data_IF_003941565838
#
_entry.id   IF_003941565838
#
_cell.length_a   1.000
_cell.length_b   1.000
_cell.length_c   1.000
_cell.angle_alpha   90.00
_cell.angle_beta   90.00
_cell.angle_gamma   90.00
#
_symmetry.space_group_name_H-M   'P 1'
#
loop_
_entity.id
_entity.type
_entity.pdbx_description
1 polymer ?
#
# COMPACT_ATOMS: atom_id res chain seq x y z
N UNK A 1 14.23 20.82 -18.72
CA UNK A 1 15.18 21.13 -17.40
C UNK A 1 14.92 19.84 -17.11
N UNK A 2 15.64 18.55 -17.04
CA UNK A 2 15.57 17.62 -16.04
C UNK A 2 16.42 18.23 -14.49
N UNK A 3 15.33 17.84 -13.77
CA UNK A 3 16.00 17.77 -12.10
C UNK A 3 16.72 16.51 -11.81
N UNK A 4 17.93 16.76 -11.94
CA UNK A 4 19.03 15.73 -11.14
C UNK A 4 18.62 14.91 -9.97
N UNK A 5 17.33 14.22 -9.79
CA UNK A 5 16.95 13.82 -8.62
C UNK A 5 17.40 12.98 -7.79
N UNK A 6 17.97 13.11 -6.48
CA UNK A 6 18.91 12.27 -5.90
C UNK A 6 18.12 11.02 -5.77
N UNK A 7 19.09 10.06 -6.60
CA UNK A 7 18.88 8.41 -6.60
C UNK A 7 19.18 7.95 -5.49
N UNK A 8 18.66 7.24 -4.98
CA UNK A 8 18.18 6.46 -3.76
C UNK A 8 19.98 5.21 -3.81
N UNK A 9 20.80 5.23 -3.01
CA UNK A 9 21.83 4.54 -2.92
C UNK A 9 21.66 3.06 -2.29
N UNK A 10 22.89 1.94 -3.04
CA UNK A 10 22.84 0.57 -2.15
C UNK A 10 22.42 0.35 -0.52
N UNK A 11 22.98 1.66 0.19
CA UNK A 11 22.80 1.61 1.46
C UNK A 11 21.56 1.68 1.92
N UNK A 12 21.04 2.79 1.35
CA UNK A 12 19.45 3.33 1.58
C UNK A 12 18.60 2.37 1.10
N UNK A 13 18.57 1.54 0.13
CA UNK A 13 17.95 0.53 -0.35
C UNK A 13 18.02 -0.46 0.92
N UNK A 14 19.21 -1.44 1.22
CA UNK A 14 19.37 -1.93 2.11
C UNK A 14 18.71 -1.95 3.51
N UNK A 15 18.60 -0.23 4.23
CA UNK A 15 18.31 0.24 5.36
C UNK A 15 16.43 0.11 4.91
N UNK A 16 16.20 0.36 3.99
CA UNK A 16 14.53 0.44 3.37
C UNK A 16 14.48 -0.79 3.43
N UNK A 17 14.76 -1.85 3.58
CA UNK A 17 14.18 -3.36 3.38
C UNK A 17 14.06 -3.45 4.52
N UNK A 18 15.22 -3.07 5.05
CA UNK A 18 15.19 -3.55 6.54
C UNK A 18 14.06 -3.40 7.91
N UNK A 19 13.85 -2.19 7.53
CA UNK A 19 12.39 -1.19 7.89
C UNK A 19 11.38 -2.13 7.51
N UNK A 20 11.34 -1.89 6.43
CA UNK A 20 9.73 -2.40 5.76
C UNK A 20 9.65 -3.44 6.19
N UNK A 21 10.71 -4.71 6.68
CA UNK A 21 10.40 -6.15 7.52
C UNK A 21 9.97 -6.03 9.22
N UNK A 22 10.16 -4.92 9.32
CA UNK A 22 9.44 -4.85 10.66
C UNK A 22 8.18 -4.19 10.59
N UNK A 23 7.99 -3.45 9.70
CA UNK A 23 6.64 -2.65 9.06
C UNK A 23 5.72 -3.82 9.06
N UNK A 24 6.12 -4.35 8.01
CA UNK A 24 5.48 -5.74 7.83
C UNK A 24 6.42 -7.24 7.56
N UNK A 25 6.06 -7.51 9.00
CA UNK A 25 6.90 -8.79 9.10
C UNK A 25 6.53 -9.92 8.72
N UNK A 26 7.33 -10.59 8.07
CA UNK A 26 7.41 -12.50 7.47
C UNK A 26 5.92 -12.88 9.00
N UNK A 27 5.34 -13.26 8.04
CA UNK A 27 4.24 -14.28 8.24
C UNK A 27 4.02 -15.61 7.93
N UNK A 28 4.00 -16.83 8.24
CA UNK A 28 4.24 -18.40 8.44
C UNK A 28 4.96 -18.16 6.60
N UNK A 29 4.43 -18.10 5.77
CA UNK A 29 4.96 -18.70 4.31
C UNK A 29 5.45 -17.30 4.02
N UNK A 30 4.50 -16.30 3.98
CA UNK A 30 5.19 -15.29 3.27
C UNK A 30 5.87 -14.20 4.50
N UNK A 31 6.98 -13.75 2.58
CA UNK A 31 8.36 -13.26 3.39
C UNK A 31 7.67 -12.01 4.04
N UNK A 32 8.88 -11.10 5.14
CA UNK A 32 8.19 -9.38 5.45
C UNK A 32 8.25 -8.74 4.20
N UNK A 33 7.94 -7.53 3.91
CA UNK A 33 7.21 -6.26 2.85
C UNK A 33 9.08 -6.26 2.07
N UNK A 34 10.14 -6.30 3.35
CA UNK A 34 12.07 -6.13 2.75
C UNK A 34 12.44 -6.98 2.10
N UNK A 35 12.39 -8.35 2.82
CA UNK A 35 12.41 -9.68 2.03
C UNK A 35 11.72 -9.88 1.08
N UNK A 36 10.57 -9.62 0.80
CA UNK A 36 9.58 -9.71 -0.66
C UNK A 36 10.31 -8.98 -2.15
N UNK A 37 11.58 -8.14 -1.62
CA UNK A 37 11.94 -7.14 -2.68
C UNK A 37 11.37 -5.94 -3.48
N UNK A 38 10.20 -5.45 -2.52
CA UNK A 38 9.49 -4.13 -2.84
C UNK A 38 10.37 -3.05 -3.21
N UNK A 39 11.87 -3.17 -3.68
CA UNK A 39 12.24 -1.86 -3.14
C UNK A 39 11.82 -1.36 -4.61
N UNK A 40 11.66 -1.61 -5.72
CA UNK A 40 11.53 -1.33 -6.91
C UNK A 40 10.06 -0.29 -6.83
N UNK A 41 9.08 -1.40 -6.62
CA UNK A 41 7.60 -0.97 -6.13
C UNK A 41 7.74 0.86 -5.53
N UNK A 42 8.87 0.76 -4.61
CA UNK A 42 8.25 2.18 -3.57
C UNK A 42 8.91 3.29 -4.29
N UNK A 43 10.62 2.09 -5.43
CA UNK A 43 11.30 3.39 -6.42
C UNK A 43 10.30 4.05 -7.46
N UNK A 44 9.23 3.37 -7.88
CA UNK A 44 8.51 3.66 -9.04
C UNK A 44 7.07 4.46 -8.11
N UNK A 45 6.95 4.82 -7.16
CA UNK A 45 5.87 5.82 -6.37
C UNK A 45 6.63 7.28 -6.32
N UNK A 46 7.56 6.79 -5.58
CA UNK A 46 9.12 7.93 -5.17
C UNK A 46 8.74 8.50 -6.65
N UNK A 47 9.30 8.56 -7.45
CA UNK A 47 9.72 8.83 -9.36
C UNK A 47 8.43 9.59 -9.48
N UNK A 48 6.63 8.73 -9.33
CA UNK A 48 5.76 9.23 -10.12
C UNK A 48 4.90 10.21 -8.75
N UNK A 49 5.18 10.52 -7.56
CA UNK A 49 4.58 10.97 -6.51
C UNK A 49 5.77 11.71 -5.62
N UNK A 50 5.50 12.95 -5.94
CA UNK A 50 6.34 13.74 -5.42
C UNK A 50 6.54 13.84 -3.16
N UNK A 51 5.10 13.73 -2.78
CA UNK A 51 4.73 13.23 -1.59
C UNK A 51 5.07 12.24 -0.78
N UNK A 52 5.22 10.98 -1.56
CA UNK A 52 6.05 9.95 -1.47
C UNK A 52 7.75 10.32 -1.59
N UNK A 53 8.10 10.59 -2.27
CA UNK A 53 9.88 11.12 -2.07
C UNK A 53 10.00 11.80 -1.24
N UNK A 54 9.52 12.93 -0.84
CA UNK A 54 9.25 13.85 0.44
C UNK A 54 8.99 13.04 1.37
N UNK A 55 8.08 12.58 1.88
CA UNK A 55 8.17 11.64 2.72
C UNK A 55 9.33 10.50 3.53
N UNK A 56 9.79 9.67 1.95
CA UNK A 56 10.41 9.04 2.64
C UNK A 56 12.08 9.70 2.72
N UNK A 57 12.56 10.83 1.91
CA UNK A 57 13.59 11.61 2.39
C UNK A 57 13.41 12.25 4.07
N UNK A 58 12.40 12.62 4.09
CA UNK A 58 11.93 13.18 5.87
C UNK A 58 11.95 12.12 6.95
N UNK A 59 11.73 10.55 6.52
CA UNK A 59 11.38 9.72 7.53
C UNK A 59 13.42 8.81 7.14
N UNK A 60 14.14 8.96 6.45
CA UNK A 60 15.55 8.68 6.22
C UNK A 60 16.08 9.32 7.25
N UNK A 61 16.13 10.93 6.79
CA UNK A 61 16.66 12.03 8.11
C UNK A 61 16.43 11.85 9.14
N UNK A 62 15.18 11.69 9.85
CA UNK A 62 14.33 11.75 10.89
C UNK A 62 15.51 10.25 11.48
N UNK A 63 15.52 9.17 10.87
CA UNK A 63 16.15 7.71 11.37
C UNK A 63 17.63 8.10 11.79
N UNK A 64 18.30 8.70 10.47
CA UNK A 64 19.56 9.30 10.85
C UNK A 64 20.28 10.07 12.32
N UNK A 65 19.03 10.46 12.85
CA UNK A 65 19.07 11.23 14.36
C UNK A 65 18.73 10.54 15.14
N UNK A 66 18.40 9.54 15.00
CA UNK A 66 18.30 8.53 16.15
C UNK A 66 19.85 8.29 16.67
N UNK A 67 19.97 8.15 17.93
CA UNK A 67 21.26 7.90 18.80
C UNK A 67 21.27 6.47 18.74
N UNK A 68 20.29 5.72 18.81
CA UNK A 68 20.33 4.08 18.86
C UNK A 68 21.17 3.83 17.28
N UNK A 69 20.80 4.46 16.45
CA UNK A 69 21.17 4.02 14.78
C UNK A 69 22.12 4.25 14.81
N UNK A 70 23.25 5.16 15.47
CA UNK A 70 24.41 5.34 15.45
C UNK A 70 25.44 4.56 16.28
N UNK A 71 24.99 4.25 17.35
CA UNK A 71 25.58 3.00 18.07
C UNK A 71 25.97 1.82 18.05
N UNK A 72 25.21 1.09 17.32
CA UNK A 72 25.34 -0.19 17.31
C UNK A 72 25.30 -0.67 15.43
N UNK A 73 26.38 0.46 14.25
CA UNK A 73 26.77 -0.18 13.43
C UNK A 73 25.29 0.36 11.97
N UNK A 74 24.10 0.85 12.40
CA UNK A 74 23.25 1.11 11.80
C UNK A 74 21.70 0.77 12.14
N UNK A 75 20.85 0.46 11.73
CA UNK A 75 19.22 0.01 11.79
C UNK A 75 19.47 -1.87 11.96
N UNK A 76 19.59 -2.33 11.14
CA UNK A 76 19.69 -3.40 11.22
C UNK A 76 20.87 -4.40 12.33
N UNK A 77 21.38 -3.93 12.78
CA UNK A 77 22.23 -4.22 13.96
C UNK A 77 21.58 -3.91 15.12
N UNK A 78 20.36 -3.50 15.29
CA UNK A 78 19.46 -3.50 16.46
C UNK A 78 18.97 -4.57 16.83
N UNK A 79 18.35 -5.08 17.98
CA UNK A 79 17.62 -6.02 18.22
C UNK A 79 16.50 -5.49 17.72
N UNK A 80 15.69 -6.71 18.19
CA UNK A 80 13.57 -6.48 17.25
C UNK A 80 13.30 -5.26 18.29
N UNK A 81 13.61 -5.36 19.44
CA UNK A 81 12.76 -4.79 20.39
C UNK A 81 13.06 -3.15 20.48
N UNK A 82 14.07 -2.86 19.75
CA UNK A 82 15.13 -1.60 19.28
C UNK A 82 14.61 -1.24 18.63
N UNK A 83 14.47 -1.65 17.24
CA UNK A 83 14.28 -1.43 15.87
C UNK A 83 12.54 -1.22 16.16
N UNK A 84 11.71 -1.47 16.95
CA UNK A 84 10.32 -1.64 16.80
C UNK A 84 10.19 -0.22 17.61
N UNK A 85 11.23 -0.09 19.06
CA UNK A 85 11.15 1.15 19.32
C UNK A 85 11.56 2.38 18.40
N UNK A 86 12.59 2.57 18.04
CA UNK A 86 13.23 3.33 17.20
C UNK A 86 12.23 3.44 15.97
N UNK A 87 10.97 2.86 15.46
CA UNK A 87 10.10 3.08 14.65
C UNK A 87 9.06 3.46 15.44
N UNK A 88 8.36 3.34 16.16
CA UNK A 88 7.57 3.76 17.42
C UNK A 88 7.65 5.63 18.10
N UNK A 89 9.13 5.71 17.97
CA UNK A 89 9.68 7.07 18.32
C UNK A 89 9.49 8.16 17.12
N UNK A 90 9.89 7.35 16.05
CA UNK A 90 9.60 8.05 14.89
C UNK A 90 8.02 8.51 14.30
N UNK A 91 7.14 7.38 14.13
CA UNK A 91 5.67 7.37 14.54
C UNK A 91 5.38 8.55 15.86
N UNK A 92 5.64 9.13 17.04
CA UNK A 92 5.25 9.86 17.77
C UNK A 92 5.89 11.45 17.19
N UNK A 93 7.50 11.54 16.87
CA UNK A 93 8.03 12.81 16.45
C UNK A 93 7.23 13.48 15.08
N UNK A 94 7.06 12.29 14.15
CA UNK A 94 6.93 12.70 12.67
C UNK A 94 5.95 12.00 11.83
N UNK A 95 4.68 12.07 12.31
CA UNK A 95 3.55 10.82 12.45
C UNK A 95 2.83 11.07 10.95
N UNK A 96 2.67 12.37 10.46
CA UNK A 96 2.48 12.56 8.97
C UNK A 96 3.09 11.67 8.15
N UNK A 97 4.66 12.41 7.75
CA UNK A 97 5.48 11.52 7.15
C UNK A 97 5.73 9.95 7.94
N UNK A 98 5.50 9.59 8.75
CA UNK A 98 5.73 7.94 8.78
C UNK A 98 4.41 7.26 8.52
N UNK A 99 3.35 7.53 8.67
CA UNK A 99 2.21 7.40 8.13
C UNK A 99 2.13 7.13 6.04
N UNK A 100 2.22 8.47 5.54
CA UNK A 100 3.17 8.35 4.42
C UNK A 100 4.12 7.16 4.13
N UNK A 101 4.67 6.73 4.83
CA UNK A 101 5.98 5.94 4.42
C UNK A 101 5.03 4.68 4.76
N UNK A 102 4.68 4.87 5.64
CA UNK A 102 3.61 3.44 5.77
C UNK A 102 2.34 2.78 4.72
N UNK A 103 1.56 3.99 4.70
CA UNK A 103 1.22 3.85 3.35
C UNK A 103 1.76 3.14 1.41
N UNK A 104 2.89 3.93 1.48
CA UNK A 104 3.68 3.44 0.54
C UNK A 104 3.91 2.05 0.74
N UNK A 105 4.31 1.10 1.93
CA UNK A 105 4.57 0.16 1.95
C UNK A 105 3.59 -1.35 2.13
N UNK A 106 2.47 -0.74 2.23
CA UNK A 106 1.55 -1.32 2.47
C UNK A 106 0.85 -1.18 0.94
N UNK A 107 0.80 -0.44 0.25
CA UNK A 107 0.64 -0.27 -1.35
C UNK A 107 1.23 -1.08 -1.99
N UNK A 108 2.77 -1.22 -1.57
CA UNK A 108 3.55 -2.38 -2.78
C UNK A 108 3.32 -3.61 -2.05
N UNK A 109 3.55 -3.96 -0.88
CA UNK A 109 3.18 -5.08 -0.03
C UNK A 109 1.89 -5.93 -0.86
N UNK A 110 0.75 -5.83 -0.46
CA UNK A 110 -0.96 -5.90 -0.73
C UNK A 110 -0.69 -5.59 -2.19
N UNK A 111 0.20 -5.34 -3.03
CA UNK A 111 -0.17 -5.02 -4.52
C UNK A 111 0.35 -5.77 -5.15
N UNK A 112 1.52 -7.06 -4.47
CA UNK A 112 2.17 -7.78 -5.13
C UNK A 112 1.39 -9.32 -4.96
N UNK A 113 1.49 -9.66 -6.14
CA UNK A 113 0.69 -11.22 -6.59
C UNK A 113 0.60 -12.43 -6.22
N UNK A 114 1.99 -12.03 -4.93
CA UNK A 114 2.04 -13.66 -4.12
C UNK A 114 1.23 -13.43 -2.94
N UNK A 115 1.54 -12.13 -2.12
CA UNK A 115 0.78 -11.92 -1.07
C UNK A 115 -0.82 -12.03 -1.66
N UNK A 116 -1.38 -11.32 -2.89
CA UNK A 116 -2.69 -11.35 -3.00
C UNK A 116 -3.07 -12.70 -3.17
N UNK A 117 -2.03 -13.18 -4.08
CA UNK A 117 -3.02 -14.87 -3.77
C UNK A 117 -2.86 -15.96 -2.08
N UNK A 118 -2.09 -15.73 -1.61
CA UNK A 118 -2.10 -16.11 -0.16
C UNK A 118 -3.11 -15.29 0.58
N UNK A 119 -3.91 -13.96 0.54
CA UNK A 119 -4.68 -13.83 0.90
C UNK A 119 -6.24 -14.01 0.69
N UNK A 120 -6.36 -14.65 -0.68
CA UNK A 120 -7.51 -15.20 -0.94
C UNK A 120 -7.71 -13.93 -1.73
N UNK A 121 -7.03 -13.06 -2.06
CA UNK A 121 -7.60 -11.30 -3.25
C UNK A 121 -7.18 -11.67 -4.56
N UNK A 122 -7.18 -13.16 -5.11
CA UNK A 122 -7.04 -13.23 -6.53
C UNK A 122 -8.31 -12.46 -6.98
N UNK A 123 -7.86 -11.66 -8.07
CA UNK A 123 -8.69 -10.96 -8.95
C UNK A 123 -8.83 -11.74 -10.03
N UNK A 124 -10.04 -12.70 -9.90
CA UNK A 124 -10.19 -13.35 -11.28
C UNK A 124 -10.93 -12.03 -12.27
N UNK A 125 -9.84 -12.26 -13.72
CA UNK A 125 -10.24 -11.32 -14.57
C UNK A 125 -11.83 -11.34 -14.78
N UNK A 126 -12.39 -10.19 -14.19
CA UNK A 126 -14.33 -10.62 -14.41
C UNK A 126 -14.71 -10.58 -16.15
N UNK A 127 -13.55 -10.28 -16.89
CA UNK A 127 -14.05 -10.68 -18.27
C UNK A 127 -13.33 -11.86 -18.63
N UNK A 128 -13.95 -12.36 -19.64
CA UNK A 128 -15.33 -12.40 -20.63
C UNK A 128 -16.41 -12.55 -19.54
N UNK A 129 -16.36 -13.57 -18.20
CA UNK A 129 -17.37 -14.29 -18.17
C UNK A 129 -17.96 -13.54 -16.61
N UNK A 130 -17.72 -12.30 -15.90
CA UNK A 130 -17.95 -11.54 -15.62
C UNK A 130 -18.03 -12.01 -14.31
N UNK A 131 -18.84 -11.18 -13.04
CA UNK A 131 -19.04 -11.71 -11.91
C UNK A 131 -20.15 -12.60 -12.08
N UNK A 132 -20.51 -13.87 -11.23
CA UNK A 132 -22.16 -14.70 -11.38
C UNK A 132 -22.69 -13.89 -9.86
N UNK A 133 -23.67 -13.72 -10.86
CA UNK A 133 -25.18 -13.19 -9.90
C UNK A 133 -26.30 -13.60 -9.58
N UNK A 134 -26.70 -13.42 -8.75
CA UNK A 134 -28.37 -13.94 -9.03
C UNK A 134 -29.04 -13.95 -9.89
N UNK A 135 -30.19 -14.75 -11.01
CA UNK A 135 -30.70 -14.19 -11.45
C UNK A 135 -31.99 -13.19 -10.78
N UNK A 136 -32.18 -12.37 -12.32
CA UNK A 136 -32.62 -11.07 -11.89
C UNK A 136 -34.20 -11.45 -11.61
N UNK A 137 -34.61 -10.48 -10.00
CA UNK A 137 -35.30 -10.51 -9.23
C UNK A 137 -36.86 -10.42 -10.27
N UNK A 138 -37.79 -10.71 -10.92
CA UNK A 138 -38.54 -10.46 -11.51
C UNK A 138 -39.91 -9.07 -10.56
N UNK A 139 -39.94 -9.72 -9.35
CA UNK A 139 -40.84 -9.35 -8.39
C UNK A 139 -40.81 -8.05 -8.21
N UNK A 140 -39.30 -7.41 -8.09
CA UNK A 140 -39.09 -6.27 -7.94
C UNK A 140 -39.63 -4.89 -8.60
N UNK A 141 -40.31 -5.78 -9.97
CA UNK A 141 -40.77 -5.03 -11.09
C UNK A 141 -42.17 -4.61 -10.81
N UNK A 142 -42.73 -5.64 -9.71
CA UNK A 142 -44.00 -5.78 -9.45
C UNK A 142 -44.76 -4.46 -9.53
N UNK A 143 -44.34 -3.91 -8.63
CA UNK A 143 -44.72 -2.07 -7.92
C UNK A 143 -44.46 -1.26 -8.98
N UNK A 144 -43.83 -1.51 -10.17
CA UNK A 144 -43.31 -0.61 -11.05
C UNK A 144 -44.28 -0.80 -12.22
N UNK A 145 -44.96 -2.22 -12.98
CA UNK A 145 -46.03 -3.10 -13.51
C UNK A 145 -47.19 -2.03 -13.01
N UNK A 146 -48.27 -2.19 -11.77
CA UNK A 146 -48.81 -1.71 -11.02
C UNK A 146 -49.42 -0.56 -11.16
N UNK A 147 -48.47 0.40 -11.44
CA UNK A 147 -48.66 1.94 -12.03
C UNK A 147 -49.34 2.02 -13.17
N UNK A 148 -50.37 2.99 -12.97
CA UNK A 148 -51.09 3.63 -14.14
C UNK A 148 -49.67 4.23 -15.04
N UNK A 149 -50.22 3.97 -16.43
CA UNK A 149 -48.91 4.79 -17.40
C UNK A 149 -48.83 6.58 -17.14
N UNK A 150 -47.85 6.73 -16.79
CA UNK A 150 -47.60 8.23 -16.55
C UNK A 150 -47.55 8.96 -18.04
N UNK A 151 -47.72 8.48 -19.20
CA UNK A 151 -47.88 8.95 -20.41
C UNK A 151 -49.13 8.48 -21.00
N UNK A 152 -49.46 9.87 -21.58
CA UNK A 152 -51.00 10.20 -22.32
C UNK A 152 -50.75 8.92 -23.63
N UNK A 153 -51.74 8.46 -23.60
CA UNK A 153 -51.68 7.38 -25.43
C UNK A 153 -52.20 8.50 -26.10
N UNK A 154 -51.74 8.60 -27.79
CA UNK A 154 -51.87 9.71 -28.55
C UNK A 154 -52.99 8.49 -29.29
N UNK A 155 -52.87 7.40 -28.98
CA UNK A 155 -54.44 6.97 -30.12
C UNK A 155 -55.55 6.52 -29.59
N UNK A 156 -56.15 7.39 -28.64
CA UNK A 156 -57.69 7.07 -28.31
C UNK A 156 -58.16 8.93 -28.46
N UNK A 157 -57.88 9.21 -29.45
CA UNK A 157 -58.72 9.89 -29.66
C UNK A 157 -59.65 9.98 -31.22
#
# INVERSE_FOLDING_TARGET
MTENKPKLDQIKVTLLNDIMDVLVPKIDDIPGAGSLGLGKDILELTNKYERYRNALFTFMDAMSLDPRYRANGGFSGLKISQQEESLRSLEEYVPKTFETVLEMVYLSYYSNPQVQTRIGLEKPNPQPDGWVFPPFNTTILDKIKSRKPFWKNIESI
#
